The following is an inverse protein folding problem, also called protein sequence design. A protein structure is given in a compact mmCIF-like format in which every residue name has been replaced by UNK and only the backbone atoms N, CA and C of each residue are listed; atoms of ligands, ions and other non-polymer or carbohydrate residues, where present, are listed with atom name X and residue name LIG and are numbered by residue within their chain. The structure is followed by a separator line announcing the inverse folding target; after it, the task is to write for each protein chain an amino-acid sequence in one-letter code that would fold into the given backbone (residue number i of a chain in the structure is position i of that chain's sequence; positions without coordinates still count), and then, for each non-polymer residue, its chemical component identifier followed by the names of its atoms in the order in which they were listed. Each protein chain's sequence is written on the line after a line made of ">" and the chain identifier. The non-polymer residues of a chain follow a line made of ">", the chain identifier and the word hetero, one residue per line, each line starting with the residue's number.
data_IF_718945771034
#
_entry.id   IF_718945771034
#
_cell.length_a   1.000
_cell.length_b   1.000
_cell.length_c   1.000
_cell.angle_alpha   90.00
_cell.angle_beta   90.00
_cell.angle_gamma   90.00
#
_symmetry.space_group_name_H-M   'P 1'
#
loop_
_entity.id
_entity.type
_entity.pdbx_description
1 polymer ?
#
# COMPACT_ATOMS: atom_id res chain seq x y z
N UNK A 1 9.16 15.01 4.44
CA UNK A 1 9.26 15.50 3.49
C UNK A 1 9.24 17.07 3.68
N UNK A 2 10.31 17.60 4.27
CA UNK A 2 10.62 18.65 4.65
C UNK A 2 10.23 20.29 4.21
N UNK A 3 10.16 20.37 3.23
CA UNK A 3 10.53 21.35 2.27
C UNK A 3 8.80 21.39 1.01
N UNK A 4 7.49 20.86 1.79
CA UNK A 4 6.39 20.65 0.97
C UNK A 4 6.35 19.78 -0.35
N UNK A 5 7.44 19.49 -0.60
CA UNK A 5 7.19 18.24 -2.03
C UNK A 5 6.44 16.92 -1.70
N UNK A 6 5.81 16.78 -2.68
CA UNK A 6 5.51 15.08 -2.97
C UNK A 6 6.17 14.82 -3.18
N UNK A 7 6.51 13.43 -2.90
CA UNK A 7 6.97 11.84 -3.25
C UNK A 7 6.17 10.92 -3.26
N UNK A 8 6.26 10.34 -4.87
CA UNK A 8 5.34 9.12 -5.32
C UNK A 8 6.73 8.13 -5.96
N UNK A 9 6.16 6.86 -4.92
CA UNK A 9 7.37 5.72 -5.23
C UNK A 9 6.36 4.27 -5.61
N UNK A 10 6.71 3.59 -6.48
CA UNK A 10 6.55 1.92 -6.55
C UNK A 10 7.13 1.41 -5.83
N UNK A 11 6.55 0.49 -4.81
CA UNK A 11 7.08 -0.13 -4.12
C UNK A 11 6.81 -1.44 -3.16
N UNK A 12 7.45 -2.77 -2.88
CA UNK A 12 7.00 -3.64 -2.75
C UNK A 12 7.41 -4.19 -1.35
N UNK A 13 8.85 -3.48 -0.84
CA UNK A 13 8.95 -3.54 0.35
C UNK A 13 8.17 -2.72 1.77
N UNK A 14 7.33 -3.69 2.31
CA UNK A 14 6.62 -3.15 3.16
C UNK A 14 7.04 -2.42 4.46
N UNK A 15 8.61 -2.30 4.82
CA UNK A 15 8.71 -1.30 5.83
C UNK A 15 9.18 0.05 5.13
N UNK A 16 8.94 0.15 3.56
CA UNK A 16 9.06 1.81 3.26
C UNK A 16 7.37 2.05 3.18
N UNK A 17 6.68 0.95 2.74
CA UNK A 17 4.98 1.21 2.74
C UNK A 17 4.15 1.96 3.67
N UNK A 18 5.24 0.86 5.13
CA UNK A 18 4.15 1.42 6.17
C UNK A 18 4.28 2.76 6.30
N UNK A 19 5.08 3.33 6.17
CA UNK A 19 5.94 4.77 6.74
C UNK A 19 5.58 5.50 5.80
N UNK A 20 4.73 5.12 4.53
CA UNK A 20 3.89 6.36 3.97
C UNK A 20 2.61 6.73 4.43
N UNK A 21 2.16 8.62 3.55
CA UNK A 21 1.51 8.67 4.09
C UNK A 21 0.10 8.45 3.38
N UNK A 22 0.08 7.90 2.40
CA UNK A 22 -1.12 7.20 1.62
C UNK A 22 -0.29 6.15 0.51
N UNK A 23 -1.20 5.12 0.20
CA UNK A 23 -0.89 4.29 -0.50
C UNK A 23 -1.81 4.16 -1.43
N UNK A 24 -1.65 3.71 -2.74
CA UNK A 24 -2.29 3.21 -3.52
C UNK A 24 -1.73 1.47 -4.34
N UNK A 25 -3.20 0.73 -3.76
CA UNK A 25 -3.10 -0.55 -4.02
C UNK A 25 -3.04 -0.90 -4.99
N UNK A 26 -2.62 -1.86 -6.25
CA UNK A 26 -3.12 -1.82 -7.96
C UNK A 26 -3.10 -3.33 -7.88
N UNK A 27 -4.14 -4.23 -8.48
CA UNK A 27 -4.47 -5.59 -8.64
C UNK A 27 -5.45 -5.91 -9.49
N UNK A 28 -6.30 -6.80 -8.64
CA UNK A 28 -5.80 -7.48 -8.07
C UNK A 28 -4.19 -8.55 -8.45
N UNK A 29 -4.71 -8.96 -10.06
CA UNK A 29 -3.38 -9.71 -10.35
C UNK A 29 -2.51 -8.64 -11.19
N UNK A 30 -1.69 -9.18 -11.62
CA UNK A 30 -0.49 -9.04 -12.87
C UNK A 30 -1.19 -8.85 -14.14
N UNK A 31 -0.99 -8.19 -15.37
CA UNK A 31 -0.93 -8.12 -16.56
C UNK A 31 -2.54 -8.17 -16.70
N UNK A 32 -3.40 -8.47 -17.48
CA UNK A 32 -4.40 -8.62 -18.29
C UNK A 32 -5.63 -8.58 -16.87
N UNK A 33 -5.77 -8.94 -16.19
CA UNK A 33 -6.17 -9.65 -14.52
C UNK A 33 -6.42 -8.16 -13.57
N UNK A 34 -5.00 -7.39 -14.27
CA UNK A 34 -4.61 -6.53 -13.30
C UNK A 34 -5.30 -5.03 -13.84
N UNK A 35 -4.76 -4.14 -13.49
CA UNK A 35 -4.52 -2.60 -13.55
C UNK A 35 -5.88 -1.76 -13.34
N UNK A 36 -6.24 -2.41 -11.61
CA UNK A 36 -7.61 -1.55 -10.94
C UNK A 36 -6.87 -1.22 -9.67
N UNK A 37 -7.50 -0.27 -9.33
CA UNK A 37 -7.30 0.09 -7.65
C UNK A 37 -7.84 -0.72 -6.67
N UNK A 38 -7.29 -1.90 -6.04
CA UNK A 38 -8.03 -2.43 -5.14
C UNK A 38 -8.43 -1.95 -3.96
N UNK A 39 -7.48 -0.41 -3.39
CA UNK A 39 -7.57 -0.52 -2.32
C UNK A 39 -6.92 1.32 -2.63
N UNK A 40 -7.24 2.35 -1.86
CA UNK A 40 -6.37 3.40 -1.34
C UNK A 40 -6.97 4.05 -0.12
N UNK A 41 -5.93 4.50 0.56
CA UNK A 41 -5.86 4.96 2.17
C UNK A 41 -4.68 4.99 2.54
N UNK A 42 -4.73 5.47 3.64
CA UNK A 42 -3.26 4.99 4.95
C UNK A 42 -2.69 3.94 4.47
N UNK A 43 -1.62 3.26 5.43
CA UNK A 43 -1.37 2.54 5.36
C UNK A 43 -2.40 0.94 5.97
N UNK A 44 -3.20 1.75 7.51
CA UNK A 44 -3.90 1.12 8.24
C UNK A 44 -5.36 0.65 7.34
N UNK A 45 -5.60 1.50 6.23
CA UNK A 45 -7.18 1.15 5.94
C UNK A 45 -6.48 0.00 4.61
N UNK A 46 -5.52 0.38 3.72
CA UNK A 46 -5.03 -0.95 3.25
C UNK A 46 -5.07 -2.19 3.88
N UNK A 47 -4.43 -2.16 5.09
CA UNK A 47 -4.12 -3.14 5.94
C UNK A 47 -5.57 -4.08 6.33
N UNK A 48 -6.46 -3.17 6.08
CA UNK A 48 -8.28 -3.31 6.54
C UNK A 48 -8.58 -3.94 5.37
N UNK A 49 -8.34 -3.67 4.06
CA UNK A 49 -8.63 -3.66 2.96
C UNK A 49 -8.94 -5.37 2.31
N UNK A 50 -10.07 -5.34 1.97
CA UNK A 50 -10.95 -7.11 1.40
C UNK A 50 -10.35 -7.21 0.13
N UNK A 51 -9.62 -7.80 -0.67
CA UNK A 51 -8.82 -8.01 -1.29
C UNK A 51 -7.52 -7.33 -2.08
N UNK A 52 -6.83 -6.64 -0.77
CA UNK A 52 -5.42 -6.30 -1.45
C UNK A 52 -4.65 -7.35 -0.98
N UNK A 53 -3.75 -7.83 -1.81
CA UNK A 53 -2.77 -8.91 -1.47
C UNK A 53 -1.53 -8.08 -0.54
N UNK A 54 -1.75 -6.73 -0.58
CA UNK A 54 -0.41 -5.74 0.08
C UNK A 54 -0.98 -5.34 1.43
N UNK A 55 -2.51 -5.50 1.52
CA UNK A 55 -3.09 -4.97 3.18
C UNK A 55 -2.63 -6.39 3.69
N UNK A 56 -3.22 -7.55 3.03
CA UNK A 56 -2.71 -8.54 3.75
C UNK A 56 -1.99 -8.58 4.37
N UNK A 57 -0.34 -8.73 3.59
CA UNK A 57 0.97 -8.69 4.31
C UNK A 57 1.06 -7.36 5.21
N UNK A 58 0.96 -6.29 4.58
CA UNK A 58 0.85 -4.73 5.43
C UNK A 58 0.55 -5.28 6.63
N UNK A 59 -0.22 -5.44 7.05
CA UNK A 59 -1.05 -5.71 8.32
C UNK A 59 -0.20 -6.69 9.88
N UNK A 60 0.71 -7.28 8.90
CA UNK A 60 1.87 -8.05 10.10
C UNK A 60 2.37 -7.56 9.96
N UNK A 61 3.06 -6.74 9.09
CA UNK A 61 4.33 -5.59 9.34
C UNK A 61 3.97 -4.64 10.59
N UNK A 62 2.38 -4.10 10.46
CA UNK A 62 1.79 -2.70 11.48
C UNK A 62 1.94 -3.03 12.82
N UNK A 63 1.48 -4.70 12.93
CA UNK A 63 1.66 -5.06 14.40
C UNK A 63 2.61 -5.00 14.68
N UNK A 64 3.71 -5.10 14.49
CA UNK A 64 5.13 -5.37 14.90
C UNK A 64 5.20 -3.78 15.37
N UNK A 65 5.05 -3.15 16.73
CA UNK A 65 5.97 -2.31 17.43
C UNK A 65 6.93 -2.43 18.37
#
# INVERSE_FOLDING_TARGET
>A
VERGNTVIVIEHNLDVVKNADWVLDLGPEGGDAGGFIVASGTPEEIAAAKGSYTGKYLKSVLKKK
#
